data_IF_991640166017
#
_entry.id   IF_991640166017
#
_cell.length_a   1.000
_cell.length_b   1.000
_cell.length_c   1.000
_cell.angle_alpha   90.00
_cell.angle_beta   90.00
_cell.angle_gamma   90.00
#
_symmetry.space_group_name_H-M   'P 1'
#
loop_
_entity.id
_entity.type
_entity.pdbx_description
1 polymer ?
#
# COMPACT_ATOMS: atom_id res chain seq x y z
N UNK A 1 -6.20 34.40 12.10
CA UNK A 1 -6.13 34.14 13.75
C UNK A 1 -6.60 32.99 14.19
N UNK A 2 -5.21 32.28 14.82
CA UNK A 2 -5.23 30.86 15.92
C UNK A 2 -4.27 30.34 15.16
N UNK A 3 -3.05 30.46 15.58
CA UNK A 3 -2.14 30.18 15.79
C UNK A 3 -1.86 29.47 17.29
N UNK A 4 -2.13 27.75 17.87
CA UNK A 4 -2.15 27.57 19.04
C UNK A 4 -0.43 27.94 19.48
N UNK A 5 0.12 28.81 19.98
CA UNK A 5 1.30 28.96 20.65
C UNK A 5 1.58 27.69 20.99
N UNK A 6 2.39 26.61 20.69
CA UNK A 6 3.05 25.66 21.36
C UNK A 6 4.14 25.91 22.03
N UNK A 7 3.33 26.18 23.44
CA UNK A 7 4.68 26.66 24.55
C UNK A 7 6.05 26.40 24.38
N UNK A 8 7.36 27.30 24.05
CA UNK A 8 8.69 26.88 23.50
C UNK A 8 9.53 26.25 24.80
N UNK A 9 8.43 26.46 25.61
CA UNK A 9 9.18 25.97 27.42
C UNK A 9 8.98 24.55 27.36
N UNK A 10 8.86 23.66 26.59
CA UNK A 10 8.45 22.17 26.99
C UNK A 10 9.72 21.45 25.81
N UNK A 11 10.14 21.95 24.76
CA UNK A 11 10.55 21.21 23.95
C UNK A 11 11.82 20.88 24.44
N UNK A 12 12.70 21.42 25.75
CA UNK A 12 13.58 21.54 26.23
C UNK A 12 14.07 19.94 27.01
N UNK A 13 13.11 19.59 27.23
CA UNK A 13 13.02 18.16 28.34
C UNK A 13 12.68 16.96 27.77
N UNK A 14 12.53 17.08 26.40
CA UNK A 14 12.38 15.70 25.61
C UNK A 14 13.45 15.22 25.11
N UNK A 15 13.86 13.81 25.05
CA UNK A 15 14.94 13.18 24.52
C UNK A 15 14.70 13.42 22.92
N UNK A 16 15.56 13.70 22.54
CA UNK A 16 16.33 13.79 20.85
C UNK A 16 15.26 13.19 19.70
N UNK A 17 15.06 11.37 20.59
CA UNK A 17 14.13 10.78 19.58
C UNK A 17 12.83 10.86 19.47
N UNK A 18 12.23 11.97 20.35
CA UNK A 18 11.05 12.28 20.66
C UNK A 18 10.39 13.42 19.87
N UNK A 19 11.19 14.55 19.73
CA UNK A 19 11.26 15.75 18.68
C UNK A 19 11.00 15.56 17.37
N UNK A 20 11.54 14.04 16.59
CA UNK A 20 11.36 13.73 15.26
C UNK A 20 10.17 12.89 15.33
N UNK A 21 9.64 12.29 16.46
CA UNK A 21 8.56 11.65 16.17
C UNK A 21 7.51 12.39 16.51
N UNK A 22 7.23 13.28 16.96
CA UNK A 22 5.89 14.40 16.96
C UNK A 22 6.15 15.33 16.17
N UNK A 23 7.21 15.77 15.56
CA UNK A 23 7.14 16.49 13.92
C UNK A 23 6.55 15.48 12.73
N UNK A 24 7.00 14.75 12.62
CA UNK A 24 6.97 13.47 11.74
C UNK A 24 5.06 13.15 12.11
N UNK A 25 4.38 13.08 12.85
CA UNK A 25 2.97 12.64 13.26
C UNK A 25 2.10 13.66 12.87
N UNK A 26 2.85 15.37 13.18
CA UNK A 26 2.29 16.40 12.76
C UNK A 26 2.30 16.77 11.36
N UNK A 27 3.25 16.03 10.63
CA UNK A 27 3.37 16.13 8.66
C UNK A 27 2.56 14.71 8.44
N UNK A 28 2.38 13.84 8.94
CA UNK A 28 1.44 12.97 8.88
C UNK A 28 0.02 13.09 8.84
N UNK A 29 -0.20 13.87 9.89
CA UNK A 29 -1.86 14.41 10.30
C UNK A 29 -2.61 15.51 9.37
N UNK A 30 -1.43 16.48 8.88
CA UNK A 30 -1.53 17.29 8.03
C UNK A 30 -2.01 17.14 6.60
N UNK A 31 -0.85 15.98 6.50
CA UNK A 31 -1.03 15.51 4.86
C UNK A 31 -2.56 14.74 5.08
N UNK A 32 -2.87 13.90 5.83
CA UNK A 32 -4.27 12.99 6.11
C UNK A 32 -5.22 13.98 6.11
N UNK A 33 -5.25 15.33 6.59
CA UNK A 33 -6.23 16.02 6.81
C UNK A 33 -6.77 17.30 5.50
N UNK A 34 -5.98 17.18 4.59
CA UNK A 34 -5.43 17.51 3.43
C UNK A 34 -6.29 16.74 2.24
N UNK A 35 -5.78 15.72 2.26
CA UNK A 35 -5.90 14.69 1.65
C UNK A 35 -7.57 13.88 1.86
N UNK A 36 -8.09 14.09 3.23
CA UNK A 36 -9.40 13.76 3.45
C UNK A 36 -10.37 15.23 2.37
N UNK A 37 -9.52 16.24 2.77
CA UNK A 37 -10.25 17.13 1.95
C UNK A 37 -10.11 17.76 0.55
N UNK A 38 -9.53 16.78 -0.22
CA UNK A 38 -9.48 16.68 -1.66
C UNK A 38 -10.39 15.53 -2.15
N UNK A 39 -11.73 15.62 -2.67
CA UNK A 39 -11.86 14.35 -3.34
C UNK A 39 -11.45 13.69 -4.21
N UNK A 40 -10.71 14.04 -4.77
CA UNK A 40 -9.91 14.04 -6.61
C UNK A 40 -8.95 12.90 -6.49
N UNK A 41 -8.51 12.72 -5.03
CA UNK A 41 -7.34 11.77 -4.50
C UNK A 41 -7.87 10.63 -4.47
N UNK A 42 -9.26 10.65 -3.81
CA UNK A 42 -9.65 9.26 -3.18
C UNK A 42 -9.75 8.41 -4.81
N UNK A 43 -10.45 9.12 -5.17
CA UNK A 43 -10.58 8.10 -6.23
C UNK A 43 -9.41 6.85 -6.92
N UNK A 44 -8.04 8.21 -6.44
CA UNK A 44 -7.05 7.07 -6.97
C UNK A 44 -6.59 6.79 -6.18
N UNK A 45 -6.71 6.61 -4.91
CA UNK A 45 -6.43 5.41 -3.77
C UNK A 45 -7.99 4.72 -4.03
N UNK A 46 -8.61 4.88 -3.77
CA UNK A 46 -10.00 3.56 -4.08
C UNK A 46 -10.17 2.88 -5.25
N UNK A 47 -9.63 3.27 -6.25
CA UNK A 47 -9.08 2.38 -7.59
C UNK A 47 -8.15 0.91 -6.68
N UNK A 48 -7.05 1.08 -6.54
CA UNK A 48 -6.17 -0.07 -5.74
C UNK A 48 -6.76 -0.96 -4.58
N UNK A 49 -7.07 0.06 -3.94
CA UNK A 49 -7.82 -0.94 -3.16
C UNK A 49 -9.77 -2.07 -3.12
N UNK A 50 -9.84 -1.00 -4.01
CA UNK A 50 -11.10 -2.59 -5.20
C UNK A 50 -10.39 -3.08 -5.62
N UNK A 51 -9.12 -3.23 -6.07
CA UNK A 51 -8.60 -4.23 -7.46
C UNK A 51 -8.03 -4.76 -6.10
N UNK A 52 -7.05 -5.05 -5.19
CA UNK A 52 -7.06 -5.83 -3.88
C UNK A 52 -8.10 -6.47 -3.31
N UNK A 53 -9.87 -6.27 -3.27
CA UNK A 53 -11.01 -6.73 -2.87
C UNK A 53 -11.30 -7.68 -3.94
N UNK A 54 -11.11 -7.19 -5.12
CA UNK A 54 -11.95 -7.86 -6.08
C UNK A 54 -10.58 -9.23 -6.23
N UNK A 55 -9.12 -8.68 -6.43
CA UNK A 55 -8.39 -9.92 -6.67
C UNK A 55 -8.82 -10.91 -5.20
N UNK A 56 -8.75 -10.40 -3.98
CA UNK A 56 -8.38 -11.28 -2.71
C UNK A 56 -9.42 -12.09 -2.80
N UNK A 57 -10.92 -11.79 -2.99
CA UNK A 57 -12.15 -12.66 -3.27
C UNK A 57 -12.20 -13.58 -4.81
N UNK A 58 -11.54 -13.09 -5.21
CA UNK A 58 -11.43 -14.35 -6.35
C UNK A 58 -10.17 -15.20 -6.78
N UNK A 59 -9.62 -14.58 -5.92
CA UNK A 59 -8.24 -15.72 -5.28
C UNK A 59 -8.95 -16.95 -4.38
N UNK A 60 -9.87 -16.17 -3.25
CA UNK A 60 -10.22 -17.30 -2.38
C UNK A 60 -11.09 -18.23 -3.10
N UNK A 61 -12.17 -17.60 -4.25
CA UNK A 61 -13.06 -18.63 -4.32
C UNK A 61 -12.50 -19.49 -5.45
N UNK A 62 -11.35 -19.60 -6.35
CA UNK A 62 -10.96 -19.90 -7.15
C UNK A 62 -9.81 -21.15 -6.01
N UNK A 63 -9.10 -20.77 -4.69
CA UNK A 63 -8.70 -21.45 -3.99
C UNK A 63 -9.27 -22.59 -3.29
N UNK A 64 -10.75 -22.60 -2.92
CA UNK A 64 -11.45 -23.40 -2.62
C UNK A 64 -12.21 -24.00 -3.58
N UNK A 65 -12.63 -23.73 -4.65
CA UNK A 65 -13.24 -24.20 -6.24
C UNK A 65 -12.37 -25.13 -6.52
N UNK A 66 -11.43 -24.91 -6.46
CA UNK A 66 -10.55 -25.51 -7.89
C UNK A 66 -9.43 -26.48 -7.41
N UNK A 67 -8.57 -25.86 -6.24
CA UNK A 67 -7.14 -26.31 -5.77
C UNK A 67 -7.54 -27.09 -4.57
N UNK A 68 -8.49 -27.23 -3.94
CA UNK A 68 -8.52 -27.50 -2.54
C UNK A 68 -8.83 -29.07 -2.75
N UNK A 69 -9.20 -29.65 -3.94
CA UNK A 69 -9.66 -31.39 -4.12
C UNK A 69 -8.42 -32.04 -4.64
N UNK A 70 -7.56 -31.27 -5.93
CA UNK A 70 -6.64 -31.96 -6.63
C UNK A 70 -5.38 -31.95 -5.55
N UNK A 71 -5.44 -31.12 -4.78
CA UNK A 71 -4.32 -30.49 -3.29
C UNK A 71 -4.43 -31.63 -2.27
N UNK A 72 -5.19 -32.22 -1.81
CA UNK A 72 -5.45 -32.72 -0.63
C UNK A 72 -5.29 -34.34 -1.54
N UNK A 73 -6.09 -34.65 -2.79
CA UNK A 73 -5.47 -35.84 -3.05
C UNK A 73 -3.66 -36.08 -3.29
N UNK A 74 -3.35 -35.26 -3.61
CA UNK A 74 -1.57 -35.52 -4.08
C UNK A 74 -1.22 -35.69 -2.54
N UNK A 75 -1.46 -34.45 -1.57
CA UNK A 75 -1.29 -35.14 0.06
C UNK A 75 -1.74 -36.77 0.33
N UNK A 76 -2.62 -37.13 0.40
CA UNK A 76 -3.08 -38.96 0.27
C UNK A 76 -2.19 -39.48 -0.61
N UNK A 77 -2.27 -39.36 -1.56
CA UNK A 77 -1.63 -40.50 -2.58
C UNK A 77 -0.14 -40.54 -2.80
N UNK A 78 1.06 -39.24 -2.89
CA UNK A 78 2.46 -39.46 -2.09
C UNK A 78 2.90 -39.62 -1.15
N UNK A 79 2.08 -39.22 -0.16
CA UNK A 79 2.46 -39.19 2.21
C UNK A 79 2.00 -39.93 2.52
N UNK A 80 1.06 -40.45 1.97
CA UNK A 80 -0.09 -41.95 2.10
C UNK A 80 -0.63 -40.49 3.86
N UNK A 81 -0.88 -39.51 3.57
CA UNK A 81 -1.08 -39.45 5.33
C UNK A 81 -2.95 -39.51 5.16
N UNK A 82 -3.10 -39.52 6.58
CA UNK A 82 -4.79 -39.87 6.87
C UNK A 82 -5.46 -38.84 6.57
N UNK A 83 -6.83 -39.27 5.84
CA UNK A 83 -7.58 -37.47 5.14
C UNK A 83 -7.92 -36.47 5.73
N UNK A 84 -8.05 -36.73 6.96
CA UNK A 84 -8.47 -35.86 8.20
C UNK A 84 -7.00 -34.90 8.18
N UNK A 85 -5.99 -35.07 8.29
CA UNK A 85 -4.56 -34.32 8.35
C UNK A 85 -4.33 -33.56 7.00
N UNK A 86 -4.39 -34.75 6.11
CA UNK A 86 -4.43 -34.32 4.79
C UNK A 86 -4.75 -32.81 4.17
N UNK A 87 -6.34 -32.63 4.20
CA UNK A 87 -7.39 -32.05 4.42
C UNK A 87 -6.94 -30.63 5.04
N UNK A 88 -6.74 -30.82 6.50
CA UNK A 88 -6.50 -29.62 7.37
C UNK A 88 -4.90 -28.78 6.60
N UNK A 89 -3.79 -29.74 6.48
CA UNK A 89 -2.64 -29.71 5.88
C UNK A 89 -2.37 -28.50 4.64
N UNK A 90 -3.47 -29.58 3.69
CA UNK A 90 -4.43 -28.42 2.24
C UNK A 90 -4.42 -27.01 2.38
N UNK A 91 -5.46 -26.51 3.45
CA UNK A 91 -6.00 -25.63 3.74
C UNK A 91 -4.99 -24.64 4.24
N UNK A 92 -4.32 -24.93 5.33
CA UNK A 92 -3.35 -24.55 5.35
C UNK A 92 -2.35 -23.62 4.59
N UNK A 93 -2.02 -24.59 3.85
CA UNK A 93 -0.61 -24.07 2.54
C UNK A 93 -1.29 -23.52 1.84
N UNK A 94 -2.93 -23.90 1.19
CA UNK A 94 -3.29 -22.82 0.01
C UNK A 94 -2.92 -21.46 0.80
N UNK A 95 -3.72 -21.83 1.30
CA UNK A 95 -4.26 -20.08 2.73
C UNK A 95 -2.84 -19.17 2.64
N UNK A 96 -1.72 -20.04 3.12
CA UNK A 96 -0.50 -19.42 2.27
C UNK A 96 0.28 -19.00 1.24
N UNK A 97 -0.12 -19.45 0.67
CA UNK A 97 0.06 -19.32 -1.07
C UNK A 97 -1.13 -18.28 -1.24
N UNK A 98 -1.99 -18.15 -0.98
CA UNK A 98 -3.19 -17.27 -1.22
C UNK A 98 -2.76 -15.95 -0.71
N UNK A 99 -2.24 -15.85 0.59
CA UNK A 99 -1.64 -14.56 1.25
C UNK A 99 -0.17 -13.89 0.98
N UNK A 100 0.40 -14.47 0.44
CA UNK A 100 1.93 -14.61 -0.62
C UNK A 100 1.10 -13.70 -1.67
N UNK A 101 0.38 -14.78 -2.29
CA UNK A 101 -0.14 -14.18 -3.56
C UNK A 101 -0.93 -12.39 -3.47
N UNK A 102 -1.63 -12.48 -2.64
CA UNK A 102 -2.34 -11.16 -2.33
C UNK A 102 -1.42 -9.94 -1.93
N UNK A 103 -0.32 -10.40 -0.95
CA UNK A 103 1.12 -9.55 -0.41
C UNK A 103 1.68 -9.51 -1.54
N UNK A 104 2.37 -9.50 -2.31
CA UNK A 104 3.08 -9.06 -3.81
C UNK A 104 1.90 -8.55 -4.62
N UNK A 105 0.71 -9.10 -4.78
CA UNK A 105 0.01 -8.01 -5.48
C UNK A 105 -0.20 -6.67 -4.22
N UNK A 106 -0.62 -6.67 -3.46
CA UNK A 106 -0.56 -5.08 -2.58
C UNK A 106 0.47 -4.40 -2.58
N UNK A 107 1.54 -5.24 -2.28
CA UNK A 107 2.99 -4.41 -2.44
C UNK A 107 3.43 -3.98 -3.50
N UNK A 108 2.85 -4.40 -4.85
CA UNK A 108 2.82 -3.58 -6.41
C UNK A 108 1.51 -2.35 -6.33
N UNK A 109 0.90 -2.70 -5.88
CA UNK A 109 -0.45 -1.78 -5.91
C UNK A 109 -0.02 -0.31 -4.96
N UNK A 110 0.29 -0.59 -3.84
CA UNK A 110 1.17 0.31 -2.89
C UNK A 110 1.69 1.22 -3.41
N UNK A 111 2.98 0.59 -3.87
CA UNK A 111 4.10 1.71 -4.89
C UNK A 111 3.35 1.97 -5.68
N UNK A 112 2.72 1.58 -6.83
CA UNK A 112 2.11 2.41 -7.53
C UNK A 112 0.86 3.55 -6.89
N UNK A 113 0.35 3.41 -6.12
CA UNK A 113 -0.49 4.65 -5.28
C UNK A 113 0.59 5.41 -4.61
N UNK A 114 1.78 5.14 -3.97
CA UNK A 114 2.46 5.88 -3.42
C UNK A 114 3.58 7.10 -4.66
N UNK A 115 3.53 5.85 -5.47
CA UNK A 115 4.07 7.48 -7.17
C UNK A 115 3.18 8.27 -7.37
N UNK A 116 2.10 8.12 -7.30
CA UNK A 116 0.67 8.53 -7.75
C UNK A 116 0.56 9.85 -6.79
N UNK A 117 0.45 9.61 -5.53
CA UNK A 117 0.69 10.50 -4.53
C UNK A 117 1.77 11.60 -4.22
N UNK A 118 2.95 10.90 -4.66
CA UNK A 118 3.97 11.90 -4.34
C UNK A 118 3.99 13.03 -5.64
N UNK A 119 3.66 12.33 -7.10
CA UNK A 119 3.51 13.30 -8.61
C UNK A 119 2.19 14.25 -7.83
N UNK A 120 1.22 14.00 -7.81
CA UNK A 120 -0.01 14.54 -7.27
C UNK A 120 0.38 15.78 -6.07
N UNK A 121 1.58 15.55 -4.71
CA UNK A 121 1.50 16.45 -3.96
C UNK A 121 3.17 17.42 -4.81
N UNK A 122 3.78 16.93 -5.81
CA UNK A 122 4.70 17.72 -5.92
C UNK A 122 4.25 19.03 -7.19
N UNK A 123 3.01 18.24 -8.25
CA UNK A 123 2.11 19.17 -8.60
C UNK A 123 1.85 20.43 -7.57
N UNK A 124 0.68 20.14 -6.80
CA UNK A 124 0.15 21.06 -6.09
C UNK A 124 1.64 21.86 -5.21
N UNK A 125 2.60 21.47 -5.06
CA UNK A 125 3.71 22.35 -4.36
C UNK A 125 4.25 23.38 -5.62
N UNK A 126 4.17 23.11 -6.75
CA UNK A 126 4.60 24.08 -7.53
C UNK A 126 5.96 23.38 -7.85
N UNK A 127 6.76 22.48 -7.32
CA UNK A 127 7.86 21.77 -7.96
C UNK A 127 8.10 21.31 -9.13
N UNK A 128 6.98 21.15 -10.11
CA UNK A 128 6.97 20.55 -11.31
C UNK A 128 6.71 21.28 -12.21
N UNK A 129 6.42 22.61 -12.14
CA UNK A 129 6.35 23.67 -12.71
C UNK A 129 8.14 24.38 -13.02
N UNK A 130 8.81 24.60 -11.45
CA UNK A 130 9.79 25.31 -11.29
C UNK A 130 10.98 24.37 -12.07
N UNK A 131 10.85 23.17 -12.12
CA UNK A 131 11.51 22.15 -12.84
C UNK A 131 11.36 22.45 -14.28
N UNK A 132 10.46 22.36 -14.92
CA UNK A 132 9.75 22.36 -16.49
C UNK A 132 10.93 23.76 -16.56
N UNK A 133 10.37 24.67 -16.18
CA UNK A 133 10.73 25.91 -15.79
C UNK A 133 12.38 26.14 -16.11
N UNK A 134 13.70 25.43 -15.49
CA UNK A 134 14.65 24.92 -15.04
C UNK A 134 15.13 24.31 -16.55
N UNK A 135 14.41 23.31 -16.57
CA UNK A 135 14.92 21.95 -17.59
C UNK A 135 14.29 22.18 -18.47
N UNK A 136 14.03 23.43 -19.39
CA UNK A 136 13.24 24.06 -20.66
C UNK A 136 13.87 22.83 -21.61
N UNK A 137 12.92 22.39 -22.70
CA UNK A 137 13.09 21.29 -23.47
C UNK A 137 13.75 20.00 -23.65
N UNK A 138 12.74 19.09 -23.74
CA UNK A 138 13.40 18.09 -24.48
C UNK A 138 13.98 18.77 -25.85
N UNK A 139 15.17 18.69 -26.35
CA UNK A 139 14.92 19.16 -27.80
C UNK A 139 15.43 18.40 -28.46
N UNK A 140 14.47 18.37 -29.38
CA UNK A 140 13.67 17.68 -30.64
C UNK A 140 15.83 17.63 -31.24
N UNK A 141 16.61 16.80 -30.77
CA UNK A 141 17.70 16.73 -31.84
C UNK A 141 17.21 15.29 -32.80
N UNK A 142 16.50 16.02 -33.72
CA UNK A 142 16.52 15.29 -34.98
C UNK A 142 17.98 15.03 -35.34
N UNK A 143 18.78 13.25 -35.45
CA UNK A 143 19.58 12.73 -36.48
C UNK A 143 19.04 11.73 -36.83
#
# INVERSE_FOLDING_TARGET
SCCPTVSSGLVWAMPSHVTHAVSAWAYTCRGFTHFVARPTLWTKIVFPIIVNVLTTAISLACLFGFFMVPQANYMQDHWHWPDWFAWACTILFLLAICALINMVIFLLLFGFAQSQLLRSVLQDRGVLQSITEEHGTVQELNC
#
